data_IF_798114564691
#
_entry.id   IF_798114564691
#
_cell.length_a   1.000
_cell.length_b   1.000
_cell.length_c   1.000
_cell.angle_alpha   90.00
_cell.angle_beta   90.00
_cell.angle_gamma   90.00
#
_symmetry.space_group_name_H-M   'P 1'
#
loop_
_entity.id
_entity.type
_entity.pdbx_description
1 polymer ?
#
# COMPACT_ATOMS: atom_id res chain seq x y z
N UNK A 1 -7.96 22.69 -27.14
CA UNK A 1 -6.78 22.41 -26.59
C UNK A 1 -7.30 20.91 -25.97
N UNK A 2 -5.81 20.18 -25.65
CA UNK A 2 -5.82 18.72 -24.91
C UNK A 2 -6.01 19.37 -23.73
N UNK A 3 -7.01 18.85 -22.39
CA UNK A 3 -6.46 19.08 -21.23
C UNK A 3 -5.71 18.07 -20.45
N UNK A 4 -4.99 18.93 -19.92
CA UNK A 4 -3.75 18.06 -19.43
C UNK A 4 -4.06 17.60 -18.52
N UNK A 5 -3.82 16.32 -17.82
CA UNK A 5 -4.16 15.25 -16.84
C UNK A 5 -3.59 15.95 -15.73
N UNK A 6 -2.86 16.20 -15.50
CA UNK A 6 -2.37 16.65 -14.31
C UNK A 6 -2.73 17.96 -14.10
N UNK A 7 -2.65 18.26 -12.34
CA UNK A 7 -2.85 19.91 -11.94
C UNK A 7 -1.61 19.95 -10.66
N UNK A 8 -1.69 20.99 -10.34
CA UNK A 8 -0.64 21.40 -9.27
C UNK A 8 -1.48 21.50 -8.57
N UNK A 9 -0.74 21.09 -7.30
CA UNK A 9 -1.53 21.19 -5.80
C UNK A 9 -0.81 21.72 -4.74
N UNK A 10 -0.82 22.54 -4.00
CA UNK A 10 -0.23 23.05 -2.76
C UNK A 10 -0.33 22.13 -1.81
N UNK A 11 1.08 21.73 -1.20
CA UNK A 11 1.23 21.15 -0.28
C UNK A 11 1.61 21.73 0.90
N UNK A 12 1.60 21.62 2.17
CA UNK A 12 3.14 22.06 3.53
C UNK A 12 3.58 20.92 3.83
N UNK A 13 5.34 21.08 3.58
CA UNK A 13 5.51 20.18 4.47
C UNK A 13 5.89 19.89 5.84
N UNK A 14 5.41 18.49 6.22
CA UNK A 14 5.36 17.76 7.73
C UNK A 14 6.39 18.21 8.54
N UNK A 15 7.57 18.73 8.34
CA UNK A 15 8.75 18.78 8.46
C UNK A 15 9.44 19.61 8.69
N UNK A 16 9.42 20.27 7.50
CA UNK A 16 10.10 21.61 7.77
C UNK A 16 9.18 23.15 7.37
N UNK A 17 7.73 22.17 7.44
CA UNK A 17 6.47 23.60 7.27
C UNK A 17 6.72 24.42 6.41
N UNK A 18 7.58 24.72 5.45
CA UNK A 18 7.38 24.93 3.75
C UNK A 18 6.43 24.71 3.01
N UNK A 19 5.82 25.39 2.48
CA UNK A 19 4.74 24.95 1.36
C UNK A 19 5.83 24.69 0.17
N UNK A 20 4.59 23.85 -0.90
CA UNK A 20 5.33 23.63 -2.60
C UNK A 20 4.19 23.17 -3.27
N UNK A 21 4.95 23.18 -4.60
CA UNK A 21 3.36 22.25 -5.53
C UNK A 21 3.97 21.28 -5.75
N UNK A 22 2.83 20.28 -5.90
CA UNK A 22 3.19 18.77 -6.58
C UNK A 22 2.03 18.50 -7.10
N UNK A 23 1.98 17.70 -8.30
CA UNK A 23 1.27 16.92 -9.52
C UNK A 23 0.56 16.08 -8.39
N UNK A 24 -1.00 16.34 -9.05
CA UNK A 24 -2.02 14.92 -8.87
C UNK A 24 -2.91 15.13 -10.29
N UNK A 25 -3.18 13.64 -10.28
CA UNK A 25 -3.94 13.50 -11.27
C UNK A 25 -5.66 14.02 -11.47
N UNK A 26 -5.77 14.84 -12.56
CA UNK A 26 -7.29 15.02 -12.66
C UNK A 26 -8.69 14.19 -12.20
N UNK A 27 -9.69 14.08 -11.62
CA UNK A 27 -10.31 13.35 -11.45
C UNK A 27 -10.99 12.71 -12.78
N UNK A 28 -11.42 13.25 -13.62
CA UNK A 28 -11.86 12.50 -14.94
C UNK A 28 -10.60 11.71 -15.66
N UNK A 29 -9.69 11.89 -15.19
CA UNK A 29 -8.88 10.79 -15.69
C UNK A 29 -7.98 9.79 -14.93
N UNK A 30 -8.24 9.14 -13.85
CA UNK A 30 -8.55 8.26 -12.96
C UNK A 30 -9.22 7.31 -13.54
N UNK A 31 -9.15 6.69 -14.75
CA UNK A 31 -10.23 5.85 -15.48
C UNK A 31 -9.57 4.75 -15.26
N UNK A 32 -10.26 3.55 -14.26
CA UNK A 32 -9.59 1.93 -14.00
C UNK A 32 -9.85 1.41 -14.96
N UNK A 33 -8.86 0.54 -15.54
CA UNK A 33 -9.31 -0.47 -16.57
C UNK A 33 -9.61 -1.41 -16.40
N UNK A 34 -9.08 -2.46 -15.30
CA UNK A 34 -8.68 -3.26 -14.35
C UNK A 34 -8.20 -3.40 -12.71
N UNK A 35 -8.51 -4.08 -11.87
CA UNK A 35 -8.31 -4.44 -10.69
C UNK A 35 -7.93 -5.50 -10.38
N UNK A 36 -7.00 -5.89 -9.53
CA UNK A 36 -6.66 -6.60 -9.20
C UNK A 36 -7.19 -7.55 -7.99
N UNK A 37 -6.92 -8.45 -7.06
CA UNK A 37 -7.64 -8.87 -5.94
C UNK A 37 -6.79 -8.28 -4.80
N UNK A 38 -6.03 -7.53 -4.39
CA UNK A 38 -5.08 -6.81 -3.56
C UNK A 38 -5.31 -5.57 -3.76
N UNK A 39 -6.24 -4.91 -4.52
CA UNK A 39 -6.41 -3.76 -5.03
C UNK A 39 -5.66 -2.93 -6.04
N UNK A 40 -4.31 -3.40 -6.31
CA UNK A 40 -3.83 -2.69 -7.65
C UNK A 40 -4.59 -2.64 -8.66
N UNK A 41 -4.62 -1.20 -8.88
CA UNK A 41 -5.25 -0.55 -9.90
C UNK A 41 -4.81 -0.44 -11.18
N UNK A 42 -5.21 -0.40 -12.19
CA UNK A 42 -4.73 -0.26 -13.69
C UNK A 42 -5.24 1.01 -14.36
N UNK A 43 -4.64 1.75 -14.51
CA UNK A 43 -5.24 3.05 -15.69
C UNK A 43 -5.28 3.31 -16.81
N UNK A 44 -5.69 3.55 -17.41
CA UNK A 44 -6.22 3.96 -19.19
C UNK A 44 -5.08 5.33 -19.31
N UNK A 45 -4.61 5.98 -18.49
CA UNK A 45 -3.80 7.11 -18.65
C UNK A 45 -3.07 7.14 -17.73
N UNK A 46 -2.60 8.71 -16.91
CA UNK A 46 -1.84 8.74 -15.69
C UNK A 46 -2.44 7.72 -14.76
N UNK A 47 -1.20 6.94 -14.55
CA UNK A 47 -1.37 6.19 -12.74
C UNK A 47 -1.26 7.04 -11.66
N UNK A 48 -2.67 7.60 -11.25
CA UNK A 48 -2.45 8.13 -9.42
C UNK A 48 -1.77 7.74 -8.76
N UNK A 49 -1.58 6.83 -8.48
CA UNK A 49 -0.73 6.05 -7.71
C UNK A 49 0.72 6.46 -7.75
N UNK A 50 1.17 6.46 -8.66
CA UNK A 50 2.91 7.63 -9.24
C UNK A 50 2.62 9.22 -8.28
N UNK A 51 1.72 9.62 -7.76
CA UNK A 51 1.73 10.84 -7.40
C UNK A 51 1.02 10.77 -5.61
N UNK A 52 0.82 9.84 -5.50
CA UNK A 52 0.58 9.47 -4.00
C UNK A 52 1.38 10.10 -2.82
N UNK A 53 2.82 10.00 -3.41
CA UNK A 53 3.85 10.52 -2.49
C UNK A 53 4.37 11.96 -2.50
N UNK A 54 4.28 12.86 -1.59
CA UNK A 54 4.64 14.02 -1.73
C UNK A 54 6.50 13.96 -1.30
N UNK A 55 6.85 14.66 -1.86
CA UNK A 55 8.52 14.89 -1.57
C UNK A 55 8.90 16.65 -1.43
N UNK A 56 9.31 17.49 -0.38
CA UNK A 56 9.51 17.97 0.04
C UNK A 56 10.60 18.66 -0.89
N UNK A 57 11.00 19.54 -1.73
CA UNK A 57 11.99 19.58 -2.47
C UNK A 57 13.15 20.94 -1.49
N UNK A 58 12.28 21.19 -0.57
CA UNK A 58 13.42 21.75 0.37
C UNK A 58 14.22 20.93 1.01
N UNK A 59 13.61 20.05 1.91
CA UNK A 59 14.67 19.25 2.77
C UNK A 59 14.35 17.71 2.40
N UNK A 60 13.59 17.38 1.51
CA UNK A 60 13.61 15.44 0.78
C UNK A 60 12.79 15.24 1.85
N UNK A 61 12.17 15.58 2.54
CA UNK A 61 11.03 14.66 3.28
C UNK A 61 10.18 14.36 2.49
N UNK A 62 9.98 12.91 2.23
CA UNK A 62 8.16 12.47 1.56
C UNK A 62 7.48 11.63 2.04
N UNK A 63 6.43 11.77 2.15
CA UNK A 63 5.11 11.64 3.07
C UNK A 63 3.42 11.31 2.45
N UNK A 64 2.80 10.80 2.83
CA UNK A 64 1.90 10.79 2.62
C UNK A 64 0.64 11.38 2.30
N UNK A 65 -0.82 11.69 2.41
CA UNK A 65 -1.78 12.37 2.69
C UNK A 65 -2.41 11.52 4.54
N UNK A 66 -1.90 10.32 4.31
CA UNK A 66 -2.44 9.44 5.95
C UNK A 66 -1.02 9.57 6.53
N UNK A 67 -0.50 10.03 6.12
CA UNK A 67 0.84 10.38 7.48
C UNK A 67 0.59 11.74 8.52
N UNK A 68 1.28 11.61 9.46
CA UNK A 68 0.76 12.61 10.40
C UNK A 68 0.69 13.72 9.91
N UNK A 69 -0.24 14.93 10.38
CA UNK A 69 -0.21 16.39 9.62
C UNK A 69 1.48 17.24 10.27
N UNK A 70 1.75 16.53 11.39
CA UNK A 70 3.29 17.23 12.15
C UNK A 70 3.85 16.12 12.85
N UNK A 71 5.54 16.55 12.43
CA UNK A 71 6.02 15.96 13.00
C UNK A 71 6.31 16.35 14.55
N UNK A 72 6.48 15.74 15.59
CA UNK A 72 7.09 15.77 16.79
C UNK A 72 9.00 16.47 16.87
N UNK A 73 8.77 17.11 17.54
CA UNK A 73 10.41 17.42 17.65
C UNK A 73 11.44 16.07 17.72
N UNK A 74 11.09 15.30 18.14
CA UNK A 74 12.00 14.20 18.35
C UNK A 74 12.69 13.65 16.66
N UNK A 75 10.87 13.20 16.16
CA UNK A 75 10.27 12.46 14.72
C UNK A 75 11.13 13.76 13.57
N UNK A 76 11.44 15.35 13.69
CA UNK A 76 12.32 15.69 13.10
C UNK A 76 13.67 15.80 13.22
N UNK A 77 14.24 16.10 14.59
CA UNK A 77 15.50 15.43 15.00
C UNK A 77 16.61 14.06 14.24
N UNK A 78 15.67 13.33 14.82
CA UNK A 78 15.86 11.69 13.88
C UNK A 78 15.78 11.80 12.17
N UNK A 79 15.17 12.57 11.57
CA UNK A 79 14.89 12.69 10.60
C UNK A 79 16.24 13.26 10.02
N UNK A 80 16.59 14.54 10.52
CA UNK A 80 17.62 15.38 9.84
C UNK A 80 19.25 14.50 10.09
N UNK A 81 19.21 14.03 11.40
CA UNK A 81 20.16 13.19 11.77
C UNK A 81 20.72 12.00 10.84
N UNK A 82 19.75 11.47 10.73
CA UNK A 82 19.84 10.11 9.49
C UNK A 82 19.80 10.39 8.22
N UNK A 83 18.66 10.95 7.95
CA UNK A 83 18.45 11.09 6.03
C UNK A 83 18.22 12.52 5.33
N UNK A 84 17.95 13.52 6.79
CA UNK A 84 18.00 15.11 5.91
C UNK A 84 19.15 15.49 5.71
N UNK A 85 20.56 15.40 6.18
CA UNK A 85 22.23 15.61 5.92
C UNK A 85 22.42 15.39 4.57
N UNK A 86 22.56 13.89 4.44
CA UNK A 86 22.12 13.23 3.15
C UNK A 86 21.56 13.20 1.86
N UNK A 87 20.31 13.85 2.06
CA UNK A 87 18.92 13.85 1.03
C UNK A 87 19.29 14.68 -0.21
N UNK A 88 18.91 14.06 -1.06
CA UNK A 88 19.61 14.98 -2.63
C UNK A 88 17.87 15.10 -3.00
N UNK A 89 18.42 16.84 -2.93
CA UNK A 89 17.13 17.73 -2.93
C UNK A 89 16.93 17.53 -4.34
N UNK A 90 16.09 16.73 -5.07
CA UNK A 90 15.29 16.11 -5.88
C UNK A 90 14.00 17.11 -6.60
N UNK A 91 13.54 17.33 -7.34
CA UNK A 91 12.51 17.65 -7.51
C UNK A 91 11.45 16.73 -8.33
N UNK A 92 9.92 16.60 -7.68
CA UNK A 92 8.90 15.58 -7.99
C UNK A 92 7.97 16.46 -8.23
N UNK A 93 7.97 17.67 -8.26
CA UNK A 93 6.54 18.16 -8.47
C UNK A 93 5.83 18.28 -9.86
N UNK A 94 6.71 17.64 -11.01
CA UNK A 94 5.95 17.67 -12.50
C UNK A 94 5.37 15.96 -12.49
N UNK A 95 5.14 15.88 -14.05
CA UNK A 95 5.01 14.19 -14.45
C UNK A 95 5.96 13.41 -14.22
N UNK A 96 5.68 11.92 -13.82
CA UNK A 96 6.31 10.98 -13.05
C UNK A 96 6.74 9.68 -14.05
N UNK A 97 7.94 9.41 -14.44
CA UNK A 97 7.84 8.25 -14.45
C UNK A 97 7.88 7.23 -13.61
N UNK A 98 7.37 6.01 -13.85
CA UNK A 98 7.13 4.91 -12.89
C UNK A 98 8.94 4.70 -12.17
N UNK A 99 10.19 4.91 -12.61
CA UNK A 99 11.09 4.86 -11.78
C UNK A 99 10.84 6.15 -10.53
N UNK A 100 11.07 7.51 -10.82
CA UNK A 100 10.28 8.61 -9.74
C UNK A 100 9.54 7.89 -8.86
N UNK A 101 8.61 7.34 -9.40
CA UNK A 101 7.62 7.02 -8.53
C UNK A 101 8.32 6.18 -7.67
N UNK A 102 8.77 5.09 -8.00
CA UNK A 102 9.57 4.41 -7.06
C UNK A 102 10.12 5.16 -5.91
N UNK A 103 10.82 6.11 -6.77
CA UNK A 103 12.19 6.86 -5.85
C UNK A 103 11.58 7.42 -4.95
N UNK A 104 10.13 8.07 -5.28
CA UNK A 104 9.50 8.54 -3.95
C UNK A 104 8.84 7.73 -3.02
N UNK A 105 8.43 6.59 -3.02
CA UNK A 105 7.80 5.48 -2.51
C UNK A 105 8.91 4.85 -1.58
N UNK A 106 10.06 4.57 -1.82
CA UNK A 106 11.21 4.49 -0.93
C UNK A 106 11.55 5.53 -0.21
N UNK A 107 11.95 6.73 -0.93
CA UNK A 107 12.02 7.72 -0.19
C UNK A 107 10.80 7.78 1.57
N UNK A 108 9.94 7.67 1.29
CA UNK A 108 8.98 7.71 1.81
C UNK A 108 8.51 6.79 2.79
N UNK A 109 8.95 5.82 2.64
CA UNK A 109 9.56 4.16 3.68
C UNK A 109 11.01 4.57 4.30
N UNK A 110 11.77 4.88 3.49
CA UNK A 110 12.93 5.57 4.50
C UNK A 110 12.34 6.50 5.57
N UNK A 111 11.60 7.31 5.46
CA UNK A 111 11.41 8.76 6.20
C UNK A 111 9.98 7.89 7.52
N UNK A 112 9.01 7.34 7.01
CA UNK A 112 8.56 6.48 7.76
C UNK A 112 8.85 6.08 9.17
N UNK A 113 10.08 4.77 8.75
CA UNK A 113 10.56 3.70 9.27
C UNK A 113 11.56 4.98 10.22
N UNK A 114 12.28 5.99 9.68
CA UNK A 114 13.33 6.74 10.47
C UNK A 114 12.33 7.80 11.70
N UNK A 115 11.40 7.87 11.24
CA UNK A 115 10.41 8.64 12.10
C UNK A 115 9.48 7.86 13.31
N UNK A 116 9.75 6.33 12.75
CA UNK A 116 8.64 5.45 13.36
C UNK A 116 7.33 5.85 13.20
N UNK A 117 7.16 6.15 12.16
CA UNK A 117 4.95 6.51 11.87
C UNK A 117 4.43 5.15 12.26
N UNK A 118 3.32 4.93 12.11
CA UNK A 118 2.54 4.37 12.34
C UNK A 118 2.55 3.22 11.44
N UNK A 119 2.43 1.70 11.96
CA UNK A 119 2.50 0.57 11.25
C UNK A 119 1.71 0.35 9.85
N UNK A 120 0.70 0.92 10.00
CA UNK A 120 0.09 0.97 9.01
C UNK A 120 0.32 1.81 7.77
N UNK A 121 0.90 3.22 8.07
CA UNK A 121 1.65 3.86 7.07
C UNK A 121 2.75 2.81 6.12
N UNK A 122 3.64 2.02 6.68
CA UNK A 122 5.00 1.18 6.59
C UNK A 122 4.32 0.14 5.57
N UNK A 123 3.03 0.03 6.02
CA UNK A 123 2.37 -1.50 5.52
C UNK A 123 2.03 -0.98 4.13
N UNK A 124 1.23 0.20 3.68
CA UNK A 124 0.60 0.41 3.06
C UNK A 124 2.20 1.45 1.90
N UNK A 125 3.10 2.15 2.16
CA UNK A 125 3.95 2.11 1.47
C UNK A 125 4.64 0.92 1.32
N UNK A 126 5.10 -0.47 1.42
CA UNK A 126 5.63 -1.65 1.23
C UNK A 126 4.49 -2.55 0.22
N UNK A 127 3.38 -2.06 0.16
CA UNK A 127 2.47 -2.67 -0.71
C UNK A 127 1.96 -2.31 -2.06
N UNK A 128 1.86 -0.11 -1.92
CA UNK A 128 2.48 0.21 -2.93
C UNK A 128 3.86 -0.14 -3.91
N UNK A 129 4.58 -0.04 -3.15
CA UNK A 129 6.21 -0.71 -4.03
C UNK A 129 6.13 -1.97 -4.29
N UNK A 130 5.23 -2.81 -3.70
CA UNK A 130 4.87 -4.03 -4.68
C UNK A 130 3.91 -3.71 -5.87
N UNK A 131 3.24 -2.64 -5.74
CA UNK A 131 2.38 -2.49 -7.06
C UNK A 131 3.24 -2.08 -8.15
N UNK A 132 4.17 -1.09 -7.60
CA UNK A 132 5.12 -0.41 -8.11
C UNK A 132 5.79 -1.59 -9.37
N UNK A 133 6.50 -2.56 -8.74
CA UNK A 133 7.24 -3.68 -9.20
C UNK A 133 6.44 -4.55 -9.96
N UNK A 134 5.22 -4.85 -9.69
CA UNK A 134 4.42 -5.35 -10.85
C UNK A 134 4.22 -4.87 -12.30
N UNK A 135 3.70 -3.56 -12.09
CA UNK A 135 4.07 -2.38 -13.23
C UNK A 135 5.40 -2.58 -13.96
N UNK A 136 6.31 -2.78 -13.21
CA UNK A 136 7.66 -3.04 -13.61
C UNK A 136 7.98 -4.48 -14.26
N UNK A 137 7.22 -5.22 -14.09
CA UNK A 137 7.24 -6.69 -14.40
C UNK A 137 8.30 -7.40 -13.84
N UNK A 138 8.79 -6.89 -12.40
CA UNK A 138 9.96 -7.59 -11.47
C UNK A 138 9.15 -8.33 -10.68
N UNK A 139 9.09 -10.05 -11.19
CA UNK A 139 7.87 -10.76 -9.81
C UNK A 139 8.79 -10.80 -9.24
N UNK A 140 10.62 -11.07 -8.91
CA UNK A 140 11.42 -11.18 -7.60
C UNK A 140 10.78 -10.16 -6.49
N UNK A 141 11.02 -8.86 -7.07
CA UNK A 141 11.03 -7.74 -5.90
C UNK A 141 10.00 -7.62 -5.90
N UNK A 142 8.52 -7.76 -6.73
CA UNK A 142 7.27 -7.64 -6.36
C UNK A 142 7.36 -8.78 -5.13
N UNK A 143 7.41 -9.91 -5.17
CA UNK A 143 7.48 -11.28 -4.02
C UNK A 143 7.48 -10.76 -2.84
N UNK A 144 8.72 -10.13 -2.93
CA UNK A 144 9.66 -9.76 -1.76
C UNK A 144 9.12 -8.55 -0.65
N UNK A 145 8.44 -7.42 -1.66
CA UNK A 145 7.52 -6.55 -1.07
C UNK A 145 6.32 -6.88 -1.01
N UNK A 146 5.83 -7.88 -1.35
CA UNK A 146 4.33 -8.37 -0.54
C UNK A 146 4.29 -8.95 0.10
N UNK A 147 5.70 -9.73 0.48
CA UNK A 147 6.03 -10.57 1.87
C UNK A 147 6.07 -9.52 2.93
N UNK A 148 7.21 -8.38 3.02
CA UNK A 148 7.35 -7.19 3.74
C UNK A 148 5.96 -6.21 4.16
N UNK A 149 4.67 -6.79 2.90
CA UNK A 149 3.35 -5.63 3.64
C UNK A 149 2.73 -6.63 4.27
N UNK A 150 2.82 -8.49 3.97
CA UNK A 150 1.54 -8.47 4.77
C UNK A 150 2.33 -8.94 6.32
N UNK A 151 3.00 -8.74 6.64
CA UNK A 151 4.09 -8.71 7.66
C UNK A 151 4.20 -7.57 8.15
N UNK A 152 3.70 -6.28 7.87
CA UNK A 152 3.28 -5.16 8.54
C UNK A 152 2.15 -5.00 8.70
N UNK A 153 1.14 -5.78 7.78
CA UNK A 153 -0.45 -5.81 7.81
C UNK A 153 -0.86 -6.71 9.24
N UNK A 154 0.27 -7.71 8.97
CA UNK A 154 -0.37 -8.79 10.67
C UNK A 154 0.51 -7.68 11.78
N UNK A 155 1.36 -7.10 11.71
CA UNK A 155 1.58 -6.70 12.69
C UNK A 155 0.85 -5.42 13.04
N UNK A 156 -0.28 -4.23 12.22
CA UNK A 156 -0.87 -3.75 12.53
C UNK A 156 -2.23 -4.23 13.06
N UNK A 157 -2.55 -5.49 12.48
CA UNK A 157 -3.93 -6.21 13.05
C UNK A 157 -3.54 -6.92 14.27
N UNK A 158 -1.91 -6.80 14.74
CA UNK A 158 -1.91 -7.17 16.25
C UNK A 158 -2.00 -5.98 17.28
N UNK A 159 -1.43 -5.01 16.88
CA UNK A 159 -1.18 -3.91 17.50
C UNK A 159 -1.76 -2.45 17.57
N UNK A 160 -2.55 -2.71 16.61
CA UNK A 160 -3.54 -1.44 16.53
C UNK A 160 -4.43 -1.99 16.88
N UNK A 161 -5.89 -1.58 17.64
CA UNK A 161 -6.87 -2.16 17.98
C UNK A 161 -7.69 -1.89 17.15
N UNK A 162 -7.41 -2.49 15.68
CA UNK A 162 -8.25 -2.91 14.48
C UNK A 162 -9.45 -3.17 15.61
N UNK A 163 -10.71 -3.03 15.49
CA UNK A 163 -11.95 -4.26 16.46
C UNK A 163 -11.87 -5.00 14.99
N UNK A 164 -12.83 -5.80 16.02
CA UNK A 164 -12.80 -6.88 14.97
C UNK A 164 -13.48 -6.77 13.79
N UNK A 165 -13.59 -6.10 13.22
CA UNK A 165 -14.64 -5.01 12.43
C UNK A 165 -13.16 -4.78 11.02
N UNK A 166 -12.26 -4.71 11.19
CA UNK A 166 -11.21 -4.64 9.86
C UNK A 166 -11.13 -5.28 8.82
N UNK A 167 -12.32 -5.66 8.35
CA UNK A 167 -12.63 -7.25 7.28
C UNK A 167 -11.86 -6.92 6.45
N UNK A 168 -11.48 -5.26 5.82
CA UNK A 168 -10.37 -4.99 4.80
C UNK A 168 -8.97 -5.29 5.11
N UNK A 169 -8.77 -5.14 6.46
CA UNK A 169 -7.55 -5.41 6.77
C UNK A 169 -7.43 -7.02 6.50
N UNK A 170 -8.07 -7.65 7.42
CA UNK A 170 -8.33 -9.56 7.24
C UNK A 170 -8.00 -10.01 5.80
N UNK A 171 -8.79 -9.55 4.79
CA UNK A 171 -9.13 -9.72 3.53
C UNK A 171 -7.59 -9.43 2.61
N UNK A 172 -7.04 -8.50 3.33
CA UNK A 172 -5.93 -8.04 2.34
C UNK A 172 -4.58 -8.86 2.72
N UNK A 173 -4.51 -9.19 4.08
CA UNK A 173 -3.67 -9.96 4.66
C UNK A 173 -3.70 -11.47 3.97
N UNK A 174 -4.65 -11.74 3.86
CA UNK A 174 -5.05 -13.22 3.16
C UNK A 174 -4.82 -13.56 1.64
N UNK A 175 -5.39 -12.48 1.09
CA UNK A 175 -4.78 -11.97 -0.41
C UNK A 175 -2.92 -12.08 -0.70
N UNK A 176 -2.44 -11.25 0.02
CA UNK A 176 -0.92 -11.60 0.02
C UNK A 176 -0.64 -12.81 0.67
N UNK A 177 -0.84 -13.80 1.36
CA UNK A 177 -0.95 -14.66 1.74
C UNK A 177 -0.84 -15.86 0.74
N UNK A 178 -2.05 -15.62 -0.15
CA UNK A 178 -1.90 -15.89 -1.04
C UNK A 178 -1.73 -16.05 -2.49
N UNK A 179 -0.96 -14.48 -2.47
CA UNK A 179 0.26 -14.36 -3.82
C UNK A 179 1.86 -14.88 -3.24
N UNK A 180 1.82 -14.83 -1.97
CA UNK A 180 2.80 -15.54 -1.71
C UNK A 180 2.61 -17.11 -1.83
N UNK A 181 1.70 -17.98 -1.93
CA UNK A 181 1.85 -19.01 -2.09
C UNK A 181 1.45 -19.86 -1.11
N UNK A 182 0.88 -19.35 0.31
CA UNK A 182 0.64 -19.61 2.26
C UNK A 182 -0.69 -19.93 1.94
N UNK A 183 -0.95 -20.93 1.15
CA UNK A 183 -2.76 -21.50 1.66
C UNK A 183 -3.43 -21.46 2.34
N UNK A 184 -2.44 -21.79 3.47
CA UNK A 184 -3.19 -22.54 5.06
C UNK A 184 -3.34 -20.85 5.02
N UNK A 185 -2.26 -20.23 5.52
CA UNK A 185 -2.55 -19.05 6.03
C UNK A 185 -3.70 -18.10 5.71
N UNK A 186 -3.69 -18.07 4.24
CA UNK A 186 -4.64 -17.13 3.10
C UNK A 186 -6.26 -17.56 3.59
N UNK A 187 -6.89 -19.19 3.62
CA UNK A 187 -8.09 -19.71 4.16
C UNK A 187 -8.05 -18.99 5.63
N UNK A 188 -7.10 -19.64 5.88
CA UNK A 188 -7.36 -18.70 7.73
C UNK A 188 -8.20 -17.24 7.76
N UNK A 189 -7.42 -16.66 7.22
CA UNK A 189 -7.55 -14.98 7.14
C UNK A 189 -9.00 -15.00 6.47
N UNK A 190 -8.77 -15.21 5.46
CA UNK A 190 -10.50 -15.54 4.59
C UNK A 190 -11.92 -16.17 5.33
N UNK A 191 -11.20 -17.21 6.27
CA UNK A 191 -12.63 -17.89 6.83
C UNK A 191 -12.53 -16.93 8.54
N UNK A 192 -12.03 -16.16 8.92
CA UNK A 192 -12.44 -15.37 9.88
C UNK A 192 -13.19 -14.47 9.31
N UNK A 193 -12.90 -13.76 7.76
CA UNK A 193 -14.07 -12.30 7.60
C UNK A 193 -15.36 -12.96 7.82
N UNK A 194 -15.77 -14.18 6.57
CA UNK A 194 -16.93 -15.12 6.20
C UNK A 194 -17.30 -15.61 7.62
N UNK A 195 -17.01 -15.71 8.72
CA UNK A 195 -17.68 -16.12 9.46
C UNK A 195 -17.68 -15.49 10.70
N UNK A 196 -16.94 -14.24 10.94
CA UNK A 196 -17.47 -13.42 12.22
C UNK A 196 -19.00 -12.78 12.37
N UNK A 197 -19.45 -13.40 12.58
CA UNK A 197 -20.75 -12.13 12.72
C UNK A 197 -21.19 -10.91 13.09
N UNK A 198 -19.61 -10.33 13.35
CA UNK A 198 -19.26 -8.91 13.97
C UNK A 198 -18.93 -8.06 12.98
N UNK A 199 -18.85 -8.95 11.42
CA UNK A 199 -18.23 -8.07 10.35
C UNK A 199 -19.48 -7.47 9.45
N UNK A 200 -19.93 -6.74 9.30
CA UNK A 200 -21.12 -5.99 8.73
C UNK A 200 -20.52 -5.64 6.90
N UNK A 201 -19.41 -5.64 6.37
CA UNK A 201 -18.78 -5.19 5.17
C UNK A 201 -18.98 -6.69 4.34
N UNK A 202 -20.56 -6.50 3.38
CA UNK A 202 -20.54 -7.67 2.86
C UNK A 202 -20.13 -7.31 1.49
N UNK A 203 -19.07 -6.14 1.21
CA UNK A 203 -18.61 -6.54 0.32
C UNK A 203 -16.85 -7.61 0.27
N UNK A 204 -16.39 -7.14 1.47
CA UNK A 204 -15.38 -7.87 1.71
C UNK A 204 -15.90 -9.35 2.22
N UNK A 205 -16.85 -9.69 2.67
CA UNK A 205 -17.16 -10.97 3.46
C UNK A 205 -17.47 -11.83 0.91
N UNK A 206 -17.94 -10.45 0.63
CA UNK A 206 -17.67 -11.67 -0.61
C UNK A 206 -16.56 -11.63 -1.17
N UNK A 207 -16.24 -10.25 -1.36
CA UNK A 207 -14.70 -10.79 -1.78
C UNK A 207 -14.02 -11.94 -1.40
N UNK A 208 -13.80 -12.20 0.46
CA UNK A 208 -13.23 -13.07 0.61
C UNK A 208 -13.88 -14.89 0.27
N UNK A 209 -15.22 -14.49 -0.02
CA UNK A 209 -15.95 -15.85 -0.34
C UNK A 209 -15.29 -16.65 -2.03
N UNK A 210 -15.28 -15.39 -2.56
CA UNK A 210 -14.69 -15.77 -4.15
C UNK A 210 -13.29 -16.18 -4.27
N UNK A 211 -12.25 -15.37 -3.29
CA UNK A 211 -10.82 -15.81 -2.83
C UNK A 211 -10.52 -17.31 -2.11
N UNK A 212 -11.42 -17.29 -1.45
CA UNK A 212 -11.39 -18.56 -0.90
C UNK A 212 -11.84 -19.82 -1.55
N UNK A 213 -13.21 -19.54 -2.17
CA UNK A 213 -13.41 -20.70 -3.90
C UNK A 213 -12.30 -20.90 -4.32
N UNK A 214 -11.76 -19.72 -5.40
CA UNK A 214 -10.73 -19.88 -6.14
C UNK A 214 -9.24 -20.61 -5.38
N UNK A 215 -9.29 -20.47 -3.98
CA UNK A 215 -7.80 -20.56 -3.49
C UNK A 215 -8.48 -22.51 -2.91
N UNK A 216 -9.82 -22.68 -2.58
CA UNK A 216 -9.63 -24.21 -2.87
C UNK A 216 -9.65 -24.59 -4.19
N UNK A 217 -10.26 -24.36 -5.40
CA UNK A 217 -9.58 -24.72 -6.78
C UNK A 217 -8.16 -24.66 -7.13
N UNK A 218 -7.32 -23.79 -6.86
CA UNK A 218 -6.13 -24.02 -6.98
C UNK A 218 -5.27 -24.77 -6.18
N UNK A 219 -5.52 -25.33 -4.73
CA UNK A 219 -4.90 -26.26 -4.07
C UNK A 219 -5.73 -27.51 -4.59
N UNK A 220 -6.90 -27.96 -4.93
CA UNK A 220 -6.80 -29.34 -5.72
C UNK A 220 -6.32 -29.54 -6.69
N UNK A 221 -6.17 -28.25 -7.53
CA UNK A 221 -5.73 -28.62 -8.98
C UNK A 221 -3.96 -28.82 -8.34
N UNK A 222 -3.68 -28.55 -7.75
CA UNK A 222 -2.11 -28.89 -7.18
C UNK A 222 -1.67 -29.83 -5.95
N UNK A 223 -2.93 -30.67 -5.82
CA UNK A 223 -3.39 -32.02 -5.64
C UNK A 223 -2.66 -32.06 -3.69
N UNK A 224 -2.87 -30.45 -2.91
CA UNK A 224 -2.59 -30.24 -1.92
C UNK A 224 -3.57 -30.59 -1.42
N UNK A 225 -3.40 -30.88 0.47
CA UNK A 225 -4.12 -31.24 1.59
C UNK A 225 -4.98 -30.03 1.79
N UNK A 226 -6.43 -30.51 1.66
CA UNK A 226 -6.81 -28.96 2.21
C UNK A 226 -7.54 -28.33 3.93
N UNK A 227 -6.85 -27.57 3.90
CA UNK A 227 -7.34 -27.18 5.87
C UNK A 227 -8.57 -27.53 6.02
N UNK A 228 -8.68 -27.40 7.03
CA UNK A 228 -9.81 -28.21 8.02
C UNK A 228 -10.87 -26.94 8.11
N UNK A 229 -11.01 -25.79 7.90
CA UNK A 229 -11.65 -24.85 7.25
C UNK A 229 -12.63 -25.12 6.15
N UNK A 230 -11.90 -25.99 5.12
CA UNK A 230 -11.88 -25.88 3.79
C UNK A 230 -13.26 -27.37 3.47
N UNK A 231 -12.63 -28.24 5.05
CA UNK A 231 -13.13 -29.74 4.38
C UNK A 231 -14.71 -29.74 4.98
N UNK A 232 -15.25 -28.87 5.93
CA UNK A 232 -16.52 -28.53 6.76
C UNK A 232 -17.88 -27.96 5.54
N UNK A 233 -17.45 -27.17 4.92
CA UNK A 233 -18.35 -26.59 4.19
C UNK A 233 -18.84 -27.00 2.90
#
# INVERSE_FOLDING_TARGET
MEIDPLFQVTATCVCCERTFETSRVRPSFKQTTRRDTDFCAYYKNENPDFYVVRVCPYCGFAFTENSASKLTAEQRKRYEEKVGASSKKKEYGGKRTLDEAMETYKLALICAQVIQDKERIIASLLHHIAWLYRYAENEEQERRFVGFARDSYIRVYETEAAGPSDARLMYLIGELCRRLGEFNEAVRWFSRVIHDQRIMDAGMIRASREQWATLREEMLARKMELPTEMQQS
#
